data_IF_755737158735
#
_entry.id   IF_755737158735
#
_cell.length_a   1.000
_cell.length_b   1.000
_cell.length_c   1.000
_cell.angle_alpha   90.00
_cell.angle_beta   90.00
_cell.angle_gamma   90.00
#
_symmetry.space_group_name_H-M   'P 1'
#
loop_
_entity.id
_entity.type
_entity.pdbx_description
1 polymer ?
#
# COMPACT_ATOMS: atom_id res chain seq x y z
N UNK A 1 17.35 7.27 -4.85
CA UNK A 1 15.93 7.30 -4.53
C UNK A 1 15.25 8.65 -3.92
N UNK A 2 14.13 8.90 -5.16
CA UNK A 2 13.61 10.13 -5.27
C UNK A 2 12.43 10.35 -3.94
N UNK A 3 11.67 11.50 -3.85
CA UNK A 3 11.20 11.36 -2.77
C UNK A 3 10.29 12.61 -3.26
N UNK A 4 9.09 12.48 -2.50
CA UNK A 4 7.94 13.63 -2.40
C UNK A 4 7.50 13.87 -1.05
N UNK A 5 6.97 15.29 -1.24
CA UNK A 5 6.08 15.84 0.11
C UNK A 5 4.45 16.13 0.06
N UNK A 6 3.79 15.69 0.83
CA UNK A 6 2.83 16.31 0.47
C UNK A 6 2.40 16.35 2.53
N UNK A 7 1.36 17.97 2.35
CA UNK A 7 0.88 18.12 3.73
C UNK A 7 2.31 17.95 4.68
N UNK A 8 3.52 18.38 4.60
CA UNK A 8 4.59 18.24 5.45
C UNK A 8 5.07 16.63 5.29
N UNK A 9 4.66 15.83 4.97
CA UNK A 9 5.06 14.55 4.93
C UNK A 9 5.96 14.04 4.12
N UNK A 10 7.25 13.52 4.20
CA UNK A 10 7.96 13.14 3.40
C UNK A 10 7.76 11.35 2.58
N UNK A 11 7.82 11.15 1.61
CA UNK A 11 7.67 10.54 1.36
C UNK A 11 8.79 9.79 0.06
N UNK A 12 9.32 8.51 0.41
CA UNK A 12 10.29 8.03 -0.63
C UNK A 12 9.49 7.31 -1.92
N UNK A 13 10.37 6.69 -2.56
CA UNK A 13 10.02 5.56 -3.54
C UNK A 13 10.88 5.11 -4.03
N UNK A 14 11.07 3.96 -4.99
CA UNK A 14 11.38 3.85 -6.46
C UNK A 14 10.94 3.90 -7.56
N UNK A 15 11.78 4.53 -8.63
CA UNK A 15 11.26 5.04 -9.57
C UNK A 15 11.68 4.06 -10.98
N UNK A 16 11.91 3.15 -11.32
CA UNK A 16 12.37 2.06 -12.14
C UNK A 16 11.83 1.64 -13.15
N UNK A 17 12.99 1.55 -14.45
CA UNK A 17 12.52 1.76 -16.42
C UNK A 17 12.43 2.53 -16.79
N UNK A 18 12.04 2.86 -17.87
CA UNK A 18 11.50 3.77 -18.46
C UNK A 18 11.17 3.51 -20.25
N UNK A 19 10.32 2.10 -19.83
CA UNK A 19 9.47 1.38 -20.99
C UNK A 19 8.11 2.40 -21.23
N UNK A 20 7.80 2.04 -22.94
CA UNK A 20 6.47 2.52 -22.79
C UNK A 20 4.87 1.98 -22.72
N UNK A 21 4.00 3.21 -22.25
CA UNK A 21 2.92 3.03 -22.20
C UNK A 21 2.27 3.22 -20.74
N UNK A 22 1.62 2.96 -20.17
CA UNK A 22 0.92 3.30 -18.76
C UNK A 22 2.02 2.80 -17.64
N UNK A 23 2.49 3.42 -16.84
CA UNK A 23 3.04 2.69 -15.74
C UNK A 23 2.50 2.23 -14.62
N UNK A 24 3.29 1.21 -13.73
CA UNK A 24 2.84 0.36 -12.48
C UNK A 24 3.28 0.87 -11.39
N UNK A 25 2.31 0.87 -10.69
CA UNK A 25 2.40 1.49 -8.85
C UNK A 25 2.22 0.53 -8.35
N UNK A 26 3.40 0.19 -7.30
CA UNK A 26 3.28 -1.52 -6.99
C UNK A 26 3.05 -0.90 -5.12
N UNK A 27 1.96 -1.20 -4.46
CA UNK A 27 1.43 -0.92 -3.40
C UNK A 27 2.01 -1.98 -2.57
N UNK A 28 2.67 -1.95 -1.50
CA UNK A 28 3.14 -2.64 -0.32
C UNK A 28 1.58 -3.48 0.64
N UNK A 29 1.86 -4.31 1.77
CA UNK A 29 1.03 -4.86 2.71
C UNK A 29 1.34 -4.08 3.92
N UNK A 30 0.62 -4.49 4.71
CA UNK A 30 0.94 -3.74 6.37
C UNK A 30 1.80 -4.20 6.76
N UNK A 31 3.14 -3.41 7.97
CA UNK A 31 4.24 -3.87 8.33
C UNK A 31 5.43 -4.19 7.15
N UNK A 32 5.32 -3.89 5.66
CA UNK A 32 6.00 -4.62 4.92
C UNK A 32 6.66 -2.69 4.48
N UNK A 33 7.00 -2.83 2.87
CA UNK A 33 7.53 -2.07 2.75
C UNK A 33 7.84 -1.76 0.93
N UNK A 34 8.70 -0.76 0.19
CA UNK A 34 8.65 -0.94 -0.96
C UNK A 34 9.67 -2.42 -1.20
N UNK A 35 11.00 -2.28 -0.58
CA UNK A 35 11.38 -3.72 -0.85
C UNK A 35 11.05 -5.24 -1.22
N UNK A 36 9.35 -5.10 -0.75
CA UNK A 36 8.78 -6.29 -0.60
C UNK A 36 8.30 -6.78 -2.37
N UNK A 37 8.52 -5.64 -3.27
CA UNK A 37 8.24 -5.54 -4.62
C UNK A 37 9.67 -5.71 -5.75
N UNK A 38 10.78 -6.09 -4.94
CA UNK A 38 11.72 -5.73 -5.60
C UNK A 38 11.72 -6.49 -6.65
N UNK A 39 11.71 -8.13 -6.62
CA UNK A 39 11.32 -9.27 -7.40
C UNK A 39 10.61 -9.21 -8.65
N UNK A 40 9.00 -8.46 -8.06
CA UNK A 40 8.29 -7.86 -9.22
C UNK A 40 8.63 -6.72 -10.10
N UNK A 41 9.29 -5.60 -9.54
CA UNK A 41 9.81 -4.58 -10.40
C UNK A 41 10.80 -4.65 -11.02
N UNK A 42 11.99 -6.06 -10.80
CA UNK A 42 12.61 -6.22 -11.84
C UNK A 42 12.18 -6.94 -12.61
N UNK A 43 11.51 -7.40 -12.77
CA UNK A 43 10.68 -8.31 -13.99
C UNK A 43 9.92 -7.32 -14.79
N UNK A 44 9.27 -6.05 -14.60
CA UNK A 44 8.64 -5.55 -15.09
C UNK A 44 9.43 -4.37 -15.73
N UNK A 45 10.44 -3.87 -14.88
CA UNK A 45 10.96 -2.36 -15.38
C UNK A 45 11.62 -2.28 -16.69
N UNK A 46 11.97 -3.66 -17.15
CA UNK A 46 12.17 -3.89 -18.72
C UNK A 46 11.16 -3.38 -20.03
N UNK A 47 10.23 -3.29 -19.12
CA UNK A 47 9.17 -3.47 -20.26
C UNK A 47 7.94 -2.03 -19.70
N UNK A 48 8.08 -1.76 -18.26
CA UNK A 48 7.08 -0.46 -18.28
C UNK A 48 8.11 0.58 -17.37
N UNK A 49 7.81 1.83 -17.09
CA UNK A 49 8.11 2.38 -15.56
C UNK A 49 7.44 2.08 -14.81
N UNK A 50 8.00 1.64 -13.21
CA UNK A 50 7.18 1.47 -12.28
C UNK A 50 8.10 2.16 -11.19
N UNK A 51 6.40 2.50 -10.18
CA UNK A 51 6.47 3.11 -9.11
C UNK A 51 6.32 2.21 -7.87
N UNK A 52 7.37 2.07 -7.05
CA UNK A 52 7.05 1.73 -5.62
C UNK A 52 7.34 2.63 -4.83
N UNK A 53 6.06 3.08 -4.47
CA UNK A 53 6.11 4.00 -2.38
C UNK A 53 6.95 3.27 -1.48
N UNK A 54 7.13 3.55 -0.51
CA UNK A 54 7.27 3.42 1.00
C UNK A 54 5.98 4.49 1.20
N UNK A 55 4.61 3.64 1.57
CA UNK A 55 3.24 4.27 1.98
C UNK A 55 3.67 5.17 3.41
N UNK A 56 2.85 5.62 3.98
CA UNK A 56 3.05 6.18 5.07
C UNK A 56 3.07 5.59 6.10
N UNK A 57 4.01 5.86 7.50
CA UNK A 57 4.49 5.37 8.64
C UNK A 57 5.30 3.90 8.12
N UNK A 58 5.76 3.65 6.84
CA UNK A 58 6.56 2.78 6.35
C UNK A 58 7.85 2.86 6.13
N UNK A 59 8.69 2.02 5.99
CA UNK A 59 9.86 1.51 4.95
C UNK A 59 11.11 3.30 5.76
N UNK A 60 11.48 4.31 4.45
CA UNK A 60 11.92 5.22 4.90
C UNK A 60 11.03 6.55 4.72
N UNK A 61 9.73 6.39 4.26
CA UNK A 61 8.85 7.51 4.69
C UNK A 61 8.42 7.45 5.60
N UNK A 62 7.99 8.92 5.99
CA UNK A 62 7.91 9.25 7.60
C UNK A 62 6.69 8.94 8.27
N UNK A 63 6.53 8.84 9.36
CA UNK A 63 5.30 8.58 10.38
C UNK A 63 5.21 9.27 11.24
N UNK A 64 4.38 10.08 11.15
CA UNK A 64 3.77 11.04 11.90
C UNK A 64 3.17 10.77 12.70
N UNK A 65 3.44 11.49 14.16
CA UNK A 65 2.55 11.14 15.08
C UNK A 65 0.57 11.26 15.37
N UNK A 66 0.54 12.01 14.01
CA UNK A 66 -0.92 12.59 13.80
C UNK A 66 -1.87 11.07 13.15
N UNK A 67 -2.10 10.68 14.47
CA UNK A 67 -3.20 9.18 14.10
C UNK A 67 -4.35 9.75 13.60
N UNK A 68 -4.80 10.56 13.28
CA UNK A 68 -6.01 10.67 13.16
C UNK A 68 -6.04 11.08 11.64
N UNK A 69 -4.39 11.29 11.07
CA UNK A 69 -4.12 11.47 9.57
C UNK A 69 -4.43 10.16 9.16
N UNK A 70 -3.88 8.56 9.36
CA UNK A 70 -3.73 7.21 8.64
C UNK A 70 -5.48 7.26 8.67
N UNK A 71 -5.71 8.04 7.67
CA UNK A 71 -6.97 7.30 6.94
C UNK A 71 -6.70 6.37 5.38
N UNK A 72 -7.49 5.86 5.12
CA UNK A 72 -7.44 5.24 3.64
C UNK A 72 -7.63 6.40 2.66
N UNK A 73 -8.43 7.79 2.86
CA UNK A 73 -8.09 8.89 1.87
C UNK A 73 -6.68 9.18 2.03
N UNK A 74 -6.65 9.34 3.01
CA UNK A 74 -5.24 9.89 3.22
C UNK A 74 -4.12 9.07 2.57
N UNK A 75 -4.19 7.93 2.56
CA UNK A 75 -3.10 7.01 2.10
C UNK A 75 -3.31 7.10 0.36
N UNK A 76 -4.45 7.33 -0.16
CA UNK A 76 -5.19 7.64 -1.77
C UNK A 76 -4.66 8.88 -2.02
N UNK A 77 -4.87 9.46 -0.99
CA UNK A 77 -4.43 10.78 -1.26
C UNK A 77 -2.81 11.27 -1.54
N UNK A 78 -1.77 10.18 -0.69
CA UNK A 78 -0.65 10.21 -0.98
C UNK A 78 0.19 9.68 -2.26
N UNK A 79 -0.84 8.74 -2.38
CA UNK A 79 -0.37 8.13 -4.14
C UNK A 79 -0.91 8.75 -5.03
N UNK A 80 -2.27 9.86 -5.08
CA UNK A 80 -2.54 10.42 -6.03
C UNK A 80 -1.39 11.74 -6.32
N UNK A 81 -0.49 12.32 -4.92
CA UNK A 81 0.60 12.97 -5.24
C UNK A 81 2.00 12.72 -5.61
N UNK A 82 2.03 11.06 -5.26
CA UNK A 82 2.81 10.49 -5.85
C UNK A 82 3.10 9.99 -7.80
N UNK A 83 1.83 10.15 -8.05
CA UNK A 83 1.69 10.25 -9.37
C UNK A 83 1.22 11.88 -10.20
N UNK A 84 1.22 12.46 -9.10
CA UNK A 84 1.11 14.29 -9.68
C UNK A 84 2.79 14.59 -10.04
N UNK A 85 3.86 14.09 -8.89
CA UNK A 85 4.97 14.68 -8.92
C UNK A 85 5.72 13.77 -9.79
N UNK A 86 5.03 12.39 -10.42
CA UNK A 86 6.02 11.79 -11.16
C UNK A 86 5.22 12.10 -12.74
N UNK A 87 4.86 12.69 -12.84
CA UNK A 87 4.01 13.29 -14.41
C UNK A 87 3.06 12.55 -14.48
N UNK A 88 2.43 11.97 -14.20
CA UNK A 88 2.02 10.36 -14.72
C UNK A 88 -0.02 11.07 -14.32
N UNK A 89 -0.39 10.77 -15.25
CA UNK A 89 -2.13 11.04 -15.50
C UNK A 89 -2.97 9.99 -15.07
N UNK A 90 -2.47 8.45 -15.90
CA UNK A 90 -2.90 7.19 -15.67
C UNK A 90 -1.68 6.17 -14.95
N UNK A 91 -1.85 5.42 -14.62
CA UNK A 91 -1.29 4.25 -14.11
C UNK A 91 -1.89 3.05 -13.57
N UNK A 92 -1.26 1.43 -13.68
CA UNK A 92 -1.87 0.19 -13.65
C UNK A 92 -1.23 0.68 -12.42
N UNK A 93 -2.43 0.29 -10.95
CA UNK A 93 -2.18 -0.14 -9.68
C UNK A 93 -2.31 -1.21 -9.27
N UNK A 94 -1.26 -1.58 -8.81
CA UNK A 94 -1.51 -3.39 -7.85
C UNK A 94 -0.85 -2.97 -6.49
N UNK A 95 -1.98 -3.63 -5.66
CA UNK A 95 -1.97 -3.55 -4.34
C UNK A 95 -1.98 -5.00 -3.61
N UNK A 96 -1.41 -5.20 -2.75
CA UNK A 96 -0.97 -6.19 -1.98
C UNK A 96 -1.64 -6.14 -0.35
N UNK A 97 -3.01 -7.10 -0.12
CA UNK A 97 -3.16 -6.68 1.39
C UNK A 97 -3.62 -5.49 1.82
N UNK A 98 -3.04 -4.63 2.63
CA UNK A 98 -3.51 -3.06 3.09
C UNK A 98 -3.20 -2.50 1.63
N UNK A 99 -2.40 -2.54 0.52
CA UNK A 99 -1.88 -1.94 -0.27
C UNK A 99 -3.20 -1.81 -1.61
N UNK A 100 -3.37 -3.17 -1.00
CA UNK A 100 -4.46 -3.33 -1.89
C UNK A 100 -6.07 -2.59 -1.60
N UNK A 101 -6.23 -2.39 -0.23
CA UNK A 101 -7.25 -1.57 0.27
C UNK A 101 -6.85 -0.28 -0.21
N UNK A 102 -5.68 0.23 -0.13
CA UNK A 102 -5.20 1.64 -1.03
C UNK A 102 -5.58 1.98 -2.30
N UNK A 103 -5.26 0.94 -3.02
CA UNK A 103 -5.68 0.74 -4.17
C UNK A 103 -7.69 0.72 -4.71
N UNK A 104 -7.81 0.12 -3.60
CA UNK A 104 -9.08 0.01 -3.86
C UNK A 104 -10.09 1.61 -3.85
N UNK A 105 -9.21 2.25 -2.42
CA UNK A 105 -9.83 3.78 -1.93
C UNK A 105 -9.38 4.52 -3.48
N UNK A 106 -7.83 4.49 -4.00
CA UNK A 106 -7.49 5.64 -4.74
C UNK A 106 -8.08 5.08 -6.27
N UNK A 107 -9.00 3.90 -6.42
CA UNK A 107 -9.72 3.53 -7.74
C UNK A 107 -11.10 4.00 -7.88
N UNK A 108 -11.75 4.23 -6.52
CA UNK A 108 -12.97 4.88 -6.36
C UNK A 108 -13.20 6.56 -6.20
N UNK A 109 -12.04 6.98 -5.52
CA UNK A 109 -11.86 8.53 -5.25
C UNK A 109 -11.26 9.13 -7.04
N UNK A 110 -9.96 8.72 -7.42
CA UNK A 110 -9.68 8.89 -9.30
C UNK A 110 -9.99 7.98 -10.39
N UNK A 111 -10.97 7.44 -10.44
CA UNK A 111 -11.24 6.38 -11.44
C UNK A 111 -10.56 7.19 -12.63
N UNK A 112 -10.34 7.63 -13.06
CA UNK A 112 -9.77 8.24 -14.25
C UNK A 112 -8.44 8.43 -14.45
N UNK A 113 -7.36 8.30 -13.34
CA UNK A 113 -6.36 8.10 -13.27
C UNK A 113 -5.40 6.24 -13.12
N UNK A 114 -6.95 5.33 -13.24
CA UNK A 114 -6.68 3.93 -12.57
C UNK A 114 -6.82 3.08 -14.12
N UNK A 115 -5.86 2.75 -15.02
CA UNK A 115 -5.58 2.05 -15.98
C UNK A 115 -6.19 0.78 -16.05
N UNK A 116 -6.21 0.15 -15.09
CA UNK A 116 -6.26 -1.51 -14.01
C UNK A 116 -5.79 -1.21 -12.62
N UNK A 117 -6.69 -2.15 -11.86
CA UNK A 117 -6.19 -2.65 -10.72
C UNK A 117 -6.07 -4.14 -10.27
N UNK A 118 -5.01 -4.77 -10.33
CA UNK A 118 -4.84 -5.64 -9.52
C UNK A 118 -4.45 -5.57 -7.92
N UNK A 119 -5.46 -6.59 -7.31
CA UNK A 119 -5.77 -6.58 -5.56
C UNK A 119 -5.82 -7.78 -5.65
N UNK A 120 -4.38 -8.09 -4.68
CA UNK A 120 -3.46 -9.72 -4.22
C UNK A 120 -4.20 -9.93 -2.76
N UNK A 121 -4.55 -10.63 -1.93
CA UNK A 121 -4.87 -10.64 -0.53
C UNK A 121 -5.27 -9.70 0.02
N UNK A 122 -6.68 -9.01 -0.32
CA UNK A 122 -7.04 -7.85 0.34
C UNK A 122 -8.51 -8.30 0.56
N UNK A 123 -9.21 -7.13 0.67
CA UNK A 123 -10.72 -7.05 1.07
C UNK A 123 -11.17 -5.74 1.07
N UNK A 124 -12.54 -5.29 0.49
CA UNK A 124 -12.51 -3.87 0.45
C UNK A 124 -12.66 -3.07 2.04
N UNK A 125 -13.32 -4.07 2.98
CA UNK A 125 -13.81 -3.57 4.38
C UNK A 125 -13.86 -4.87 5.55
N UNK A 126 -13.58 -4.54 6.53
CA UNK A 126 -13.68 -5.51 7.81
C UNK A 126 -14.98 -5.92 8.19
N UNK A 127 -15.80 -4.37 7.71
CA UNK A 127 -17.24 -4.71 8.46
C UNK A 127 -18.27 -5.07 7.11
N UNK A 128 -18.04 -5.35 5.56
CA UNK A 128 -18.60 -5.62 4.63
C UNK A 128 -20.21 -6.12 4.39
N UNK A 129 -21.13 -6.45 4.58
CA UNK A 129 -22.65 -7.11 4.49
C UNK A 129 -22.27 -8.55 4.63
N UNK A 130 -21.62 -8.86 3.61
CA UNK A 130 -21.53 -10.18 2.92
C UNK A 130 -20.54 -11.04 3.57
N UNK A 131 -19.84 -10.35 4.44
CA UNK A 131 -18.66 -11.26 5.34
C UNK A 131 -19.66 -12.04 6.52
N UNK A 132 -19.34 -13.64 6.27
CA UNK A 132 -19.66 -14.40 7.11
C UNK A 132 -19.24 -14.03 8.79
N UNK A 133 -19.68 -14.88 9.57
CA UNK A 133 -18.95 -14.74 10.81
C UNK A 133 -17.44 -15.40 11.21
N UNK A 134 -17.49 -16.35 9.68
CA UNK A 134 -16.27 -16.88 10.00
C UNK A 134 -14.77 -16.22 9.59
N UNK A 135 -15.52 -14.99 8.46
CA UNK A 135 -14.71 -14.20 7.89
C UNK A 135 -14.52 -13.36 8.68
N UNK A 136 -15.27 -12.39 9.09
CA UNK A 136 -15.18 -11.80 10.61
C UNK A 136 -14.41 -11.76 11.27
N UNK A 137 -14.18 -13.30 11.97
CA UNK A 137 -13.46 -13.91 13.13
C UNK A 137 -12.09 -14.24 13.00
N UNK A 138 -11.71 -14.65 11.44
CA UNK A 138 -10.63 -14.53 10.72
C UNK A 138 -9.86 -12.94 10.62
N UNK A 139 -10.17 -12.02 10.14
CA UNK A 139 -10.24 -10.60 10.37
C UNK A 139 -9.91 -10.22 11.48
N UNK A 140 -10.75 -10.36 12.38
CA UNK A 140 -10.07 -9.75 13.86
C UNK A 140 -8.94 -10.32 14.35
N UNK A 141 -8.72 -11.41 14.28
CA UNK A 141 -7.76 -12.66 14.68
C UNK A 141 -6.05 -11.72 13.74
N UNK A 142 -6.69 -11.63 12.90
CA UNK A 142 -5.59 -11.10 11.84
C UNK A 142 -5.13 -9.45 12.52
N UNK A 143 -6.15 -9.23 12.70
CA UNK A 143 -6.01 -7.38 13.39
C UNK A 143 -5.61 -7.45 14.76
N UNK A 144 -5.28 -8.31 15.35
CA UNK A 144 -5.12 -8.69 16.89
C UNK A 144 -3.44 -9.30 16.91
N UNK A 145 -3.63 -10.15 16.01
CA UNK A 145 -1.74 -10.39 15.48
C UNK A 145 -1.36 -9.11 15.04
N UNK A 146 -1.83 -8.13 14.22
CA UNK A 146 -0.80 -7.07 13.75
C UNK A 146 -0.69 -6.40 14.79
N UNK A 147 -1.81 -6.10 16.08
CA UNK A 147 -1.43 -5.06 16.99
C UNK A 147 -0.33 -5.82 17.94
N UNK A 148 -0.37 -7.34 18.19
CA UNK A 148 0.70 -8.34 18.69
C UNK A 148 2.00 -8.10 18.34
N UNK A 149 1.94 -7.94 16.72
CA UNK A 149 3.46 -7.53 16.37
C UNK A 149 3.84 -6.15 16.48
N UNK A 150 3.19 -4.99 16.39
CA UNK A 150 3.63 -4.06 16.32
C UNK A 150 3.85 -4.00 18.39
N UNK A 151 3.39 -4.49 18.79
CA UNK A 151 3.83 -4.09 20.52
C UNK A 151 4.61 -4.92 20.95
N UNK A 152 5.34 -5.83 20.16
CA UNK A 152 6.21 -7.25 20.57
C UNK A 152 7.09 -7.71 19.98
N UNK A 153 6.90 -7.50 18.88
CA UNK A 153 7.90 -7.97 17.42
C UNK A 153 7.53 -9.14 17.02
N UNK A 154 7.52 -9.81 15.64
CA UNK A 154 6.81 -11.12 14.95
C UNK A 154 7.66 -12.38 15.97
N UNK A 155 8.65 -12.61 16.57
CA UNK A 155 8.70 -13.46 17.50
C UNK A 155 7.96 -13.65 18.46
N UNK A 156 7.67 -12.95 19.40
CA UNK A 156 7.03 -12.92 20.51
C UNK A 156 5.20 -13.03 20.10
N UNK A 157 4.51 -12.06 19.53
CA UNK A 157 3.79 -12.12 18.73
C UNK A 157 3.20 -13.78 18.27
N UNK A 158 4.07 -14.30 17.65
CA UNK A 158 4.24 -15.60 17.38
C UNK A 158 3.95 -16.70 18.36
N UNK A 159 4.61 -16.62 19.69
CA UNK A 159 4.17 -17.42 20.39
C UNK A 159 3.03 -17.26 21.69
N UNK A 160 2.19 -15.68 21.20
CA UNK A 160 1.35 -15.44 22.00
C UNK A 160 0.02 -16.04 21.54
N UNK A 161 -0.13 -16.50 19.69
CA UNK A 161 -1.23 -16.11 19.16
C UNK A 161 -1.26 -17.99 19.25
N UNK A 162 0.24 -18.75 19.90
CA UNK A 162 -0.03 -20.20 19.91
C UNK A 162 -0.26 -20.59 21.18
N UNK A 163 -1.07 -19.46 22.21
CA UNK A 163 -1.94 -20.28 23.44
C UNK A 163 -3.46 -20.02 23.45
#
# INVERSE_FOLDING_TARGET
MPSYERDGIRFVYDDRGNGEGAPILLLHGFTSDRRMWNPVAEALEKRRRVLVPDLRGHGESDSPDDIPSYTMEGYAADVAALLDRAGIETAHIVGSSFGGMVAMEFAVTWPGRVATAVLSDTSPAPDHPDYDERFRTREAGLARMVDEVARFGPLEAGRRAAR
#
